data_IF_483295897443
#
_entry.id   IF_483295897443
#
_cell.length_a   1.000
_cell.length_b   1.000
_cell.length_c   1.000
_cell.angle_alpha   90.00
_cell.angle_beta   90.00
_cell.angle_gamma   90.00
#
_symmetry.space_group_name_H-M   'P 1'
#
loop_
_entity.id
_entity.type
_entity.pdbx_description
1 polymer ?
#
# COMPACT_ATOMS: atom_id res chain seq x y z
N UNK A 1 11.22 -11.38 6.01
CA UNK A 1 11.73 -9.93 5.90
C UNK A 1 13.20 -10.39 6.62
N UNK A 2 14.48 -9.88 5.47
CA UNK A 2 15.30 -9.39 6.66
C UNK A 2 15.60 -8.18 6.46
N UNK A 3 16.46 -7.61 8.07
CA UNK A 3 16.79 -6.48 8.10
C UNK A 3 18.27 -6.88 8.92
N UNK A 4 19.27 -5.27 8.56
CA UNK A 4 20.28 -5.16 9.08
C UNK A 4 20.28 -4.07 9.25
N UNK A 5 20.44 -3.23 10.69
CA UNK A 5 20.66 -2.18 11.22
C UNK A 5 22.01 -1.40 11.87
N UNK A 6 22.23 -0.19 12.08
CA UNK A 6 23.42 0.03 13.01
C UNK A 6 22.55 1.38 13.77
N UNK A 7 22.88 1.19 14.75
CA UNK A 7 22.61 2.34 15.87
C UNK A 7 24.07 2.45 16.65
N UNK A 8 24.31 3.81 16.50
CA UNK A 8 25.70 4.20 17.57
C UNK A 8 25.90 5.56 17.20
N UNK A 9 27.12 6.02 17.80
CA UNK A 9 27.47 7.33 17.87
C UNK A 9 28.50 7.64 16.89
N UNK A 10 28.27 8.69 16.07
CA UNK A 10 28.92 8.72 14.55
C UNK A 10 30.15 10.36 15.24
N UNK A 11 29.80 10.82 15.78
CA UNK A 11 30.84 11.88 16.68
C UNK A 11 30.68 12.31 17.85
N UNK A 12 31.01 13.00 18.51
CA UNK A 12 31.13 13.81 19.96
C UNK A 12 29.59 14.17 20.76
N UNK A 13 28.68 14.54 19.36
CA UNK A 13 27.56 15.30 19.23
C UNK A 13 26.80 14.76 18.07
N UNK A 14 27.29 13.55 17.97
CA UNK A 14 25.80 13.08 16.28
C UNK A 14 25.97 11.32 17.03
N UNK A 15 24.41 11.30 17.04
CA UNK A 15 24.41 9.75 17.15
C UNK A 15 23.37 9.37 16.05
N UNK A 16 23.56 8.30 15.30
CA UNK A 16 22.64 8.12 14.28
C UNK A 16 22.28 6.71 14.13
N UNK A 17 21.65 6.18 13.50
CA UNK A 17 20.69 4.48 12.89
C UNK A 17 20.59 4.85 11.97
N UNK A 18 20.81 3.51 11.05
CA UNK A 18 20.37 3.17 9.71
C UNK A 18 19.88 1.91 9.44
N UNK A 19 19.08 1.26 9.00
CA UNK A 19 18.08 -0.05 9.39
C UNK A 19 17.73 -0.42 7.55
N UNK A 20 18.60 -1.50 6.78
CA UNK A 20 17.94 -1.53 5.40
C UNK A 20 17.02 -2.98 5.55
N UNK A 21 15.93 -2.80 5.05
CA UNK A 21 14.92 -3.96 4.68
C UNK A 21 14.99 -4.15 3.68
N UNK A 22 14.43 -5.79 3.76
CA UNK A 22 13.67 -6.46 2.56
C UNK A 22 12.84 -7.30 2.49
N UNK A 23 11.69 -7.57 2.59
CA UNK A 23 10.67 -8.52 2.56
C UNK A 23 10.03 -9.05 1.36
N UNK A 24 10.29 -10.23 1.23
CA UNK A 24 9.17 -11.50 0.34
C UNK A 24 8.10 -11.76 0.91
N UNK A 25 6.84 -11.19 -0.08
CA UNK A 25 5.54 -11.76 0.28
C UNK A 25 5.21 -12.56 -0.68
N UNK A 26 4.53 -13.89 -0.48
CA UNK A 26 4.35 -14.91 -0.90
C UNK A 26 2.99 -14.50 -1.90
N UNK A 27 2.29 -13.94 -0.95
CA UNK A 27 0.79 -14.15 -1.26
C UNK A 27 0.31 -12.37 -1.41
N UNK A 28 1.06 -11.90 -1.77
CA UNK A 28 0.22 -10.59 -1.79
C UNK A 28 -0.93 -9.77 -2.66
N UNK A 29 -1.85 -9.58 -1.43
CA UNK A 29 -3.49 -9.53 -1.74
C UNK A 29 -3.56 -7.93 -1.77
N UNK A 30 -4.66 -7.76 -3.36
CA UNK A 30 -4.87 -6.70 -3.85
C UNK A 30 -5.79 -5.58 -2.43
N UNK A 31 -6.05 -4.51 -2.60
CA UNK A 31 -7.85 -3.63 -2.44
C UNK A 31 -8.41 -4.55 -3.19
N UNK A 32 -9.77 -3.93 -2.74
CA UNK A 32 -10.94 -4.41 -2.67
C UNK A 32 -10.71 -4.04 -4.07
N UNK A 33 -11.08 -5.02 -5.14
CA UNK A 33 -11.14 -4.44 -7.00
C UNK A 33 -12.68 -4.90 -7.73
N UNK A 34 -12.85 -4.36 -8.50
CA UNK A 34 -14.04 -4.92 -9.38
C UNK A 34 -13.29 -6.29 -10.01
N UNK A 35 -13.87 -7.09 -10.18
CA UNK A 35 -13.69 -8.30 -10.70
C UNK A 35 -14.76 -8.78 -11.68
N UNK A 36 -14.93 -9.17 -12.91
CA UNK A 36 -16.04 -9.80 -13.51
C UNK A 36 -16.11 -10.80 -13.54
N UNK A 37 -16.62 -11.63 -12.49
CA UNK A 37 -16.57 -13.19 -12.72
C UNK A 37 -17.06 -14.02 -14.09
N UNK A 38 -16.56 -14.59 -14.67
CA UNK A 38 -16.64 -15.54 -15.34
C UNK A 38 -17.55 -16.63 -14.37
N UNK A 39 -19.11 -16.65 -14.79
CA UNK A 39 -19.78 -17.36 -13.70
C UNK A 39 -20.26 -18.51 -14.56
N UNK A 40 -19.53 -19.80 -14.47
CA UNK A 40 -19.21 -21.11 -14.99
C UNK A 40 -20.83 -21.55 -14.14
N UNK A 41 -22.51 -21.98 -14.48
CA UNK A 41 -23.38 -22.74 -14.18
C UNK A 41 -22.92 -24.14 -14.49
N UNK A 42 -22.72 -24.85 -13.53
CA UNK A 42 -22.56 -26.05 -13.60
C UNK A 42 -23.48 -27.16 -14.55
N UNK A 43 -24.17 -26.64 -14.64
CA UNK A 43 -25.70 -26.80 -15.31
C UNK A 43 -25.75 -26.90 -16.84
N UNK A 44 -24.71 -25.38 -17.36
CA UNK A 44 -24.54 -25.28 -18.88
C UNK A 44 -23.09 -26.35 -19.36
N UNK A 45 -22.36 -26.64 -18.40
CA UNK A 45 -21.48 -26.94 -19.00
C UNK A 45 -21.38 -28.73 -18.95
N UNK A 46 -22.80 -29.48 -18.06
CA UNK A 46 -23.28 -30.70 -18.11
C UNK A 46 -24.37 -30.90 -19.19
N UNK A 47 -25.52 -30.25 -19.31
CA UNK A 47 -26.41 -30.29 -19.76
C UNK A 47 -26.70 -30.28 -21.06
N UNK A 48 -25.80 -28.96 -22.01
CA UNK A 48 -25.70 -29.17 -22.97
C UNK A 48 -24.86 -29.52 -23.85
N UNK A 49 -23.45 -30.26 -23.00
CA UNK A 49 -22.72 -31.35 -23.57
C UNK A 49 -23.48 -32.48 -23.96
N UNK A 50 -24.11 -33.24 -22.98
CA UNK A 50 -25.01 -34.37 -23.09
C UNK A 50 -25.89 -34.42 -24.32
N UNK A 51 -26.55 -33.14 -25.12
CA UNK A 51 -27.68 -32.98 -25.60
C UNK A 51 -27.53 -33.05 -27.18
N UNK A 52 -26.26 -31.84 -27.09
CA UNK A 52 -25.82 -31.08 -28.73
C UNK A 52 -24.81 -31.10 -28.45
N UNK A 53 -23.67 -31.28 -28.05
CA UNK A 53 -21.64 -31.36 -28.30
C UNK A 53 -21.87 -29.35 -28.49
N UNK A 54 -22.17 -28.61 -28.03
CA UNK A 54 -22.14 -27.20 -28.42
C UNK A 54 -22.10 -26.51 -26.81
N UNK A 55 -21.36 -25.69 -26.26
CA UNK A 55 -21.76 -25.21 -25.03
C UNK A 55 -21.41 -23.76 -25.25
N UNK A 56 -22.68 -22.97 -25.43
CA UNK A 56 -22.98 -21.24 -25.61
C UNK A 56 -22.29 -20.96 -24.29
N UNK A 57 -20.93 -20.58 -23.78
CA UNK A 57 -20.81 -19.48 -22.57
C UNK A 57 -21.36 -18.53 -22.90
N UNK A 58 -22.40 -17.37 -22.20
CA UNK A 58 -22.91 -16.43 -21.93
C UNK A 58 -21.90 -15.44 -21.74
N UNK A 59 -21.63 -14.82 -22.82
CA UNK A 59 -20.57 -13.13 -22.39
C UNK A 59 -19.19 -13.76 -22.80
N UNK A 60 -19.28 -14.64 -23.95
CA UNK A 60 -17.78 -14.67 -24.94
C UNK A 60 -18.19 -14.93 -26.29
N UNK A 61 -17.76 -14.30 -27.43
CA UNK A 61 -18.12 -13.54 -28.67
C UNK A 61 -17.16 -15.29 -28.91
N UNK A 62 -17.78 -16.01 -28.97
CA UNK A 62 -16.92 -17.43 -30.21
C UNK A 62 -17.73 -18.95 -29.76
N UNK A 63 -17.94 -19.92 -30.16
CA UNK A 63 -18.39 -21.26 -30.44
C UNK A 63 -16.94 -22.24 -30.05
N UNK A 64 -16.99 -22.57 -28.46
CA UNK A 64 -16.73 -23.54 -28.00
C UNK A 64 -16.96 -25.03 -28.59
N UNK A 65 -16.76 -25.56 -29.53
CA UNK A 65 -16.93 -26.69 -29.85
C UNK A 65 -16.33 -27.83 -29.57
N UNK A 66 -17.17 -29.07 -28.42
CA UNK A 66 -16.98 -29.77 -27.50
C UNK A 66 -17.20 -31.11 -28.61
N UNK A 67 -16.36 -32.10 -28.80
CA UNK A 67 -16.82 -33.45 -29.34
C UNK A 67 -16.49 -34.52 -28.21
N UNK A 68 -15.72 -34.65 -27.53
CA UNK A 68 -15.67 -35.37 -26.84
C UNK A 68 -14.76 -35.18 -24.97
N UNK A 69 -14.72 -35.99 -24.38
CA UNK A 69 -14.47 -35.92 -22.87
C UNK A 69 -12.85 -34.88 -22.66
N UNK A 70 -11.87 -35.33 -23.32
CA UNK A 70 -10.74 -34.23 -23.62
C UNK A 70 -11.00 -32.91 -24.17
N UNK A 71 -11.87 -32.36 -25.25
CA UNK A 71 -12.32 -31.30 -25.86
C UNK A 71 -12.64 -30.36 -24.43
N UNK A 72 -13.83 -30.83 -23.75
CA UNK A 72 -13.87 -30.75 -22.07
C UNK A 72 -13.07 -30.23 -21.50
N UNK A 73 -11.95 -30.97 -20.93
CA UNK A 73 -11.04 -30.99 -20.12
C UNK A 73 -10.07 -29.56 -20.36
N UNK A 74 -9.62 -29.96 -21.96
CA UNK A 74 -9.04 -28.97 -22.43
C UNK A 74 -9.91 -27.07 -22.11
N UNK A 75 -11.20 -27.95 -22.31
CA UNK A 75 -11.77 -26.03 -22.64
C UNK A 75 -11.57 -25.59 -21.03
N UNK A 76 -11.92 -26.76 -19.76
CA UNK A 76 -12.09 -26.38 -18.66
C UNK A 76 -10.69 -25.45 -17.90
N UNK A 77 -9.45 -26.15 -18.05
CA UNK A 77 -8.24 -25.94 -17.93
C UNK A 77 -8.16 -24.16 -18.07
N UNK A 78 -8.39 -24.01 -19.81
CA UNK A 78 -8.04 -22.69 -20.30
C UNK A 78 -9.06 -21.96 -19.67
N UNK A 79 -9.95 -22.19 -19.30
CA UNK A 79 -11.05 -20.98 -18.35
C UNK A 79 -10.89 -21.42 -16.89
N UNK A 80 -10.08 -22.29 -16.52
CA UNK A 80 -9.53 -22.27 -14.95
C UNK A 80 -8.14 -21.21 -15.04
N UNK A 81 -7.37 -21.29 -15.67
CA UNK A 81 -6.23 -20.19 -15.92
C UNK A 81 -6.70 -18.86 -16.03
N UNK A 82 -7.84 -18.52 -16.43
CA UNK A 82 -8.51 -17.02 -16.77
C UNK A 82 -9.34 -17.00 -15.53
N UNK A 83 -9.69 -17.72 -14.55
CA UNK A 83 -10.52 -17.11 -13.40
C UNK A 83 -10.16 -17.18 -12.56
N UNK A 84 -10.59 -15.51 -12.50
CA UNK A 84 -9.97 -14.21 -10.89
C UNK A 84 -11.28 -14.85 -9.70
N UNK A 85 -12.38 -15.47 -9.92
CA UNK A 85 -13.22 -16.19 -8.89
C UNK A 85 -14.25 -16.97 -9.25
N UNK A 86 -14.76 -17.65 -8.50
CA UNK A 86 -16.12 -18.16 -8.63
C UNK A 86 -16.98 -17.57 -7.43
N UNK A 87 -18.20 -17.63 -8.27
CA UNK A 87 -19.51 -17.06 -7.09
C UNK A 87 -20.26 -18.17 -7.04
N UNK A 88 -20.64 -18.70 -5.39
CA UNK A 88 -21.94 -18.99 -5.39
C UNK A 88 -23.16 -18.70 -6.45
N UNK A 89 -23.61 -19.90 -6.37
CA UNK A 89 -25.36 -19.75 -7.55
C UNK A 89 -26.28 -19.28 -6.48
N UNK A 90 -25.91 -19.39 -5.46
CA UNK A 90 -27.08 -18.95 -4.32
C UNK A 90 -26.92 -17.07 -4.04
N UNK A 91 -25.68 -16.75 -4.75
CA UNK A 91 -25.48 -15.03 -4.22
C UNK A 91 -25.54 -14.41 -5.83
N UNK A 92 -26.34 -15.09 -6.78
CA UNK A 92 -26.95 -14.23 -7.85
C UNK A 92 -28.37 -14.23 -7.51
N UNK A 93 -28.66 -12.94 -8.77
CA UNK A 93 -30.31 -13.08 -8.95
C UNK A 93 -30.45 -14.20 -9.55
N UNK A 94 -31.71 -15.06 -9.60
CA UNK A 94 -31.71 -16.23 -10.80
C UNK A 94 -32.27 -15.34 -12.40
N UNK A 95 -31.47 -16.23 -12.53
CA UNK A 95 -31.63 -15.48 -14.30
C UNK A 95 -30.63 -14.40 -14.98
N UNK A 96 -30.22 -13.65 -13.85
CA UNK A 96 -29.43 -12.10 -13.97
C UNK A 96 -27.95 -13.15 -13.88
N UNK A 97 -26.82 -12.16 -14.55
CA UNK A 97 -25.03 -12.63 -14.36
C UNK A 97 -25.31 -11.46 -13.10
N UNK A 98 -24.60 -11.35 -12.19
CA UNK A 98 -24.00 -10.44 -11.05
C UNK A 98 -23.61 -9.56 -11.86
N UNK A 99 -24.00 -7.99 -11.65
CA UNK A 99 -23.74 -6.60 -12.21
C UNK A 99 -22.63 -6.20 -12.11
N UNK A 100 -22.37 -7.06 -10.65
CA UNK A 100 -20.52 -6.13 -10.43
C UNK A 100 -20.32 -6.63 -9.08
N UNK A 101 -18.96 -7.64 -8.95
CA UNK A 101 -18.08 -8.56 -8.57
C UNK A 101 -17.40 -7.31 -7.47
N UNK A 102 -16.83 -7.54 -6.28
CA UNK A 102 -16.19 -6.86 -5.47
C UNK A 102 -15.45 -7.90 -4.92
N UNK A 103 -13.94 -8.30 -4.77
CA UNK A 103 -13.61 -9.34 -4.68
C UNK A 103 -11.93 -8.24 -4.41
N UNK A 104 -10.70 -9.53 -3.96
CA UNK A 104 -9.90 -9.20 -3.39
C UNK A 104 -8.53 -10.03 -4.47
N UNK A 105 -7.58 -10.15 -5.06
CA UNK A 105 -6.98 -10.60 -6.37
C UNK A 105 -5.83 -11.09 -5.06
N UNK A 106 -4.89 -12.37 -5.56
CA UNK A 106 -3.55 -12.30 -5.06
C UNK A 106 -2.52 -12.14 -6.49
N UNK A 107 -1.68 -10.80 -6.02
CA UNK A 107 -0.72 -10.79 -7.11
C UNK A 107 0.45 -11.24 -7.28
N UNK A 108 0.84 -12.50 -6.05
CA UNK A 108 1.49 -13.15 -6.01
C UNK A 108 2.85 -12.83 -5.67
N UNK A 109 4.28 -12.46 -5.70
CA UNK A 109 5.41 -12.72 -5.34
C UNK A 109 5.67 -11.25 -5.40
N UNK A 110 5.60 -10.44 -4.29
CA UNK A 110 6.46 -8.92 -4.38
C UNK A 110 7.58 -8.71 -3.65
N UNK A 111 8.20 -8.25 -3.82
CA UNK A 111 9.51 -8.12 -2.84
C UNK A 111 9.82 -6.70 -2.74
N UNK A 112 9.53 -6.22 -1.41
CA UNK A 112 9.54 -5.24 -1.23
C UNK A 112 11.34 -4.57 -0.26
N UNK A 113 11.96 -3.45 -0.70
CA UNK A 113 13.28 -3.16 0.14
C UNK A 113 13.04 -1.68 0.33
N UNK A 114 14.07 -1.30 1.18
CA UNK A 114 14.12 -0.42 1.40
C UNK A 114 15.02 0.44 2.85
N UNK A 115 15.48 1.82 3.17
CA UNK A 115 16.31 1.99 4.40
C UNK A 115 15.93 3.01 4.81
N UNK A 116 15.36 3.49 6.34
CA UNK A 116 15.18 3.99 7.09
C UNK A 116 16.46 4.85 7.93
N UNK A 117 16.80 5.78 7.90
CA UNK A 117 17.78 6.50 8.61
C UNK A 117 17.17 7.58 9.37
N UNK A 118 18.07 7.79 10.51
CA UNK A 118 17.86 8.69 11.63
C UNK A 118 19.18 9.32 12.35
N UNK A 119 19.36 11.05 12.62
CA UNK A 119 20.17 11.67 12.86
C UNK A 119 19.84 12.57 14.12
N UNK A 120 20.30 12.32 15.07
CA UNK A 120 20.14 13.13 16.62
C UNK A 120 21.69 13.94 16.66
N UNK A 121 21.37 15.33 16.00
CA UNK A 121 22.46 16.25 16.16
C UNK A 121 22.40 17.15 18.07
N UNK A 122 23.02 17.24 18.30
CA UNK A 122 23.31 17.90 19.89
C UNK A 122 24.27 19.29 18.82
N UNK A 123 23.97 19.94 18.81
CA UNK A 123 24.53 21.31 18.14
C UNK A 123 25.05 22.24 19.46
N UNK A 124 24.21 22.47 20.35
CA UNK A 124 24.70 23.11 21.78
C UNK A 124 23.85 22.54 22.95
N UNK A 125 24.10 22.77 23.85
CA UNK A 125 23.14 22.78 25.10
C UNK A 125 21.76 23.36 25.31
N UNK A 126 22.08 24.25 24.21
CA UNK A 126 20.51 24.87 24.13
C UNK A 126 19.87 23.92 22.49
N UNK A 127 20.94 23.83 21.42
CA UNK A 127 19.97 23.76 20.00
C UNK A 127 20.32 22.35 19.75
N UNK A 128 19.06 21.62 19.34
CA UNK A 128 18.87 19.70 19.58
C UNK A 128 18.25 19.84 18.15
N UNK A 129 18.67 18.77 17.23
CA UNK A 129 18.26 18.62 15.99
C UNK A 129 18.19 17.18 15.69
N UNK A 130 16.90 16.69 15.29
CA UNK A 130 16.71 15.48 14.81
C UNK A 130 16.50 15.46 13.44
N UNK A 131 17.62 14.42 12.29
CA UNK A 131 16.48 14.34 10.99
C UNK A 131 16.12 13.06 10.83
N UNK A 132 14.99 12.20 10.00
CA UNK A 132 14.98 11.21 10.03
C UNK A 132 14.61 11.29 8.22
N UNK A 133 14.78 9.96 7.65
CA UNK A 133 14.91 10.07 5.91
C UNK A 133 14.04 8.46 5.72
N UNK A 134 13.17 8.19 5.13
CA UNK A 134 13.42 6.59 4.94
C UNK A 134 12.88 6.44 3.14
N UNK A 135 13.29 5.53 2.71
CA UNK A 135 13.56 5.13 1.68
C UNK A 135 12.40 3.94 1.19
N UNK A 136 11.38 3.71 0.15
CA UNK A 136 11.16 2.54 -0.05
C UNK A 136 11.55 2.38 -2.23
N UNK A 137 12.57 1.38 -2.18
CA UNK A 137 12.64 0.68 -3.38
C UNK A 137 11.47 0.58 -4.12
N UNK A 138 10.55 -0.46 -3.97
CA UNK A 138 9.56 -0.98 -4.24
C UNK A 138 8.40 -0.38 -3.94
N UNK A 139 7.88 0.66 -5.23
CA UNK A 139 6.73 1.26 -4.88
C UNK A 139 5.26 0.88 -6.03
N UNK A 140 5.79 0.26 -6.96
CA UNK A 140 5.12 -0.75 -7.96
C UNK A 140 5.32 -2.17 -7.84
N UNK A 141 4.31 -2.48 -8.12
CA UNK A 141 4.47 -3.72 -8.71
C UNK A 141 3.50 -4.60 -9.57
N UNK A 142 3.55 -5.65 -10.47
CA UNK A 142 3.30 -6.07 -12.03
C UNK A 142 2.05 -7.03 -11.38
N UNK A 143 0.69 -6.47 -12.20
CA UNK A 143 -0.47 -7.40 -11.69
C UNK A 143 -0.05 -8.21 -12.72
N UNK A 144 -0.20 -9.47 -12.28
CA UNK A 144 -0.29 -10.51 -13.22
C UNK A 144 -1.31 -10.75 -13.84
N UNK A 145 -2.79 -10.56 -13.77
CA UNK A 145 -3.25 -10.77 -14.75
C UNK A 145 -3.68 -9.16 -15.68
N UNK A 146 -3.42 -7.82 -15.40
CA UNK A 146 -3.95 -6.94 -16.44
C UNK A 146 -3.03 -6.50 -16.75
N UNK A 147 -1.75 -6.93 -16.09
CA UNK A 147 -0.15 -6.75 -16.81
C UNK A 147 -0.08 -5.12 -16.54
N UNK A 148 -0.88 -4.75 -15.67
CA UNK A 148 -0.47 -3.25 -15.30
C UNK A 148 0.24 -3.20 -14.05
N UNK A 149 1.01 -1.86 -13.97
CA UNK A 149 1.26 -1.53 -12.94
C UNK A 149 0.63 -1.18 -12.01
N UNK A 150 0.91 -1.37 -10.42
CA UNK A 150 -0.27 -1.15 -9.50
C UNK A 150 0.57 -0.63 -8.05
N UNK A 151 0.41 0.74 -7.20
CA UNK A 151 0.93 0.79 -6.44
C UNK A 151 0.88 0.46 -5.53
N UNK A 152 1.74 0.17 -4.21
CA UNK A 152 2.00 -0.65 -3.17
C UNK A 152 1.22 0.88 -2.23
N UNK A 153 1.02 2.20 -2.71
CA UNK A 153 0.20 3.18 -1.60
C UNK A 153 0.63 4.16 -0.49
N UNK A 154 2.21 3.55 -1.03
CA UNK A 154 3.13 4.08 -0.35
C UNK A 154 3.84 5.39 -0.99
N UNK A 155 5.00 6.18 -0.03
CA UNK A 155 5.80 7.40 -1.17
C UNK A 155 7.18 6.58 -1.17
N UNK A 156 7.64 6.67 -1.89
CA UNK A 156 9.13 6.56 -2.27
C UNK A 156 9.96 6.88 -1.12
N UNK A 157 9.76 8.27 -0.95
CA UNK A 157 10.57 9.07 0.00
C UNK A 157 9.81 9.86 1.13
N UNK A 158 10.14 9.74 2.29
CA UNK A 158 9.89 10.72 3.76
C UNK A 158 10.75 11.06 4.35
N UNK A 159 10.66 12.45 4.23
CA UNK A 159 12.05 12.90 4.95
C UNK A 159 11.31 13.82 6.37
N UNK A 160 11.59 14.04 8.09
CA UNK A 160 11.39 14.62 9.28
C UNK A 160 12.90 15.06 9.63
N UNK A 161 12.39 16.95 10.38
CA UNK A 161 12.93 17.66 10.67
C UNK A 161 12.50 17.97 12.05
N UNK A 162 13.41 18.09 12.64
CA UNK A 162 12.95 18.70 14.40
C UNK A 162 13.72 19.30 14.43
N UNK A 163 13.49 20.74 14.56
CA UNK A 163 14.90 21.62 15.65
C UNK A 163 13.88 22.03 17.00
N UNK A 164 15.16 21.94 18.32
CA UNK A 164 14.28 22.25 19.26
C UNK A 164 15.42 23.12 19.49
N UNK A 165 14.56 24.61 20.48
CA UNK A 165 15.20 24.90 21.04
C UNK A 165 15.08 25.17 22.83
N UNK A 166 16.59 25.53 23.69
CA UNK A 166 16.10 24.96 25.09
C UNK A 166 16.99 25.95 25.59
N UNK A 167 16.99 27.59 25.81
CA UNK A 167 17.28 28.83 26.67
C UNK A 167 17.68 28.03 28.19
N UNK A 168 18.88 28.49 28.17
CA UNK A 168 19.34 28.31 29.46
C UNK A 168 18.92 29.30 30.73
N UNK A 169 18.16 30.19 30.14
CA UNK A 169 18.16 31.50 31.08
C UNK A 169 15.98 31.29 31.14
N UNK A 170 15.61 30.54 30.75
CA UNK A 170 14.32 30.88 30.65
C UNK A 170 13.89 29.55 30.35
N UNK A 171 12.59 29.13 31.19
CA UNK A 171 12.22 27.83 31.36
C UNK A 171 10.96 27.85 30.38
N UNK A 172 11.87 27.80 28.64
CA UNK A 172 11.16 27.58 27.63
C UNK A 172 11.80 26.55 26.68
N UNK A 173 10.85 25.65 26.09
CA UNK A 173 11.02 25.16 25.01
C UNK A 173 10.34 25.69 23.70
N UNK A 174 11.12 25.80 22.65
CA UNK A 174 10.80 25.93 21.93
C UNK A 174 10.77 24.59 20.54
N UNK A 175 9.73 23.93 19.83
CA UNK A 175 10.21 23.02 18.72
C UNK A 175 9.88 22.73 17.25
N UNK A 176 10.06 23.42 16.29
CA UNK A 176 9.66 23.27 14.81
C UNK A 176 10.00 21.67 14.68
N UNK A 177 8.70 21.37 14.26
CA UNK A 177 8.76 19.41 13.38
C UNK A 177 7.98 19.95 11.76
N UNK A 178 8.65 19.43 11.38
CA UNK A 178 8.90 19.30 9.62
C UNK A 178 8.59 18.14 8.97
N UNK A 179 7.73 17.73 8.06
CA UNK A 179 7.32 16.36 7.72
C UNK A 179 7.07 16.67 6.31
N UNK A 180 7.94 15.62 5.52
CA UNK A 180 8.21 15.43 3.71
C UNK A 180 7.57 14.18 3.29
N UNK A 181 6.79 14.38 2.91
CA UNK A 181 5.70 13.08 1.84
C UNK A 181 6.38 13.24 0.42
N UNK A 182 6.83 12.54 -0.20
CA UNK A 182 6.92 12.55 -1.75
C UNK A 182 5.47 11.93 -2.36
N UNK A 183 5.34 12.82 -3.04
CA UNK A 183 4.26 12.17 -4.24
C UNK A 183 4.23 10.50 -4.68
N UNK A 184 3.20 10.18 -4.53
CA UNK A 184 2.71 8.59 -4.76
C UNK A 184 1.36 8.61 -5.46
N UNK A 185 0.80 7.22 -6.25
CA UNK A 185 -0.40 6.82 -6.83
C UNK A 185 -0.65 6.27 -5.64
N UNK A 186 -2.33 6.48 -5.46
CA UNK A 186 -3.14 5.78 -4.70
C UNK A 186 -3.74 4.70 -4.91
N UNK A 187 -4.32 3.88 -4.91
CA UNK A 187 -4.95 2.72 -5.90
C UNK A 187 -5.99 1.54 -4.27
N UNK A 188 -7.12 1.88 -4.35
CA UNK A 188 -8.16 1.13 -3.90
C UNK A 188 -9.20 -0.22 -4.42
N UNK A 189 -8.58 -0.36 -5.92
CA UNK A 189 -9.13 -0.90 -6.78
C UNK A 189 -10.45 -0.22 -7.08
N UNK A 190 -11.29 0.72 -6.35
CA UNK A 190 -12.51 1.53 -6.94
C UNK A 190 -11.84 2.75 -6.85
N UNK A 191 -11.30 3.42 -6.39
CA UNK A 191 -10.53 4.64 -6.36
C UNK A 191 -9.44 4.68 -6.93
N UNK A 192 -8.64 5.72 -7.58
CA UNK A 192 -7.14 5.78 -8.31
C UNK A 192 -6.89 7.04 -8.70
N UNK A 193 -5.58 7.57 -7.83
CA UNK A 193 -5.90 9.03 -7.56
C UNK A 193 -3.90 9.04 -7.35
N UNK A 194 -3.49 10.01 -7.77
CA UNK A 194 -2.19 10.54 -7.40
C UNK A 194 -2.52 11.64 -6.04
N UNK A 195 -1.44 11.07 -5.18
CA UNK A 195 -1.47 12.25 -4.08
C UNK A 195 -0.29 12.69 -4.44
N UNK A 196 -0.50 13.76 -4.31
CA UNK A 196 0.80 15.17 -4.70
C UNK A 196 1.57 15.42 -2.97
N UNK A 197 3.10 15.58 -3.77
CA UNK A 197 3.91 15.53 -2.76
C UNK A 197 3.26 17.07 -1.55
N UNK A 198 3.53 16.71 -0.23
CA UNK A 198 3.59 17.80 0.74
C UNK A 198 4.57 17.58 1.58
N UNK A 199 4.36 19.31 2.39
CA UNK A 199 5.39 19.16 3.63
C UNK A 199 4.47 19.92 4.80
N UNK A 200 4.40 19.50 6.11
CA UNK A 200 3.89 19.87 7.05
C UNK A 200 4.94 20.20 8.43
N UNK A 201 4.19 21.47 8.86
CA UNK A 201 5.26 21.91 9.82
C UNK A 201 4.16 22.59 11.21
N UNK A 202 4.63 21.96 12.02
CA UNK A 202 3.76 21.87 13.29
C UNK A 202 4.98 22.73 14.26
N UNK A 203 4.62 23.72 15.09
CA UNK A 203 5.06 24.28 16.08
C UNK A 203 4.66 23.99 17.48
N UNK A 204 5.74 24.05 18.45
CA UNK A 204 5.76 23.56 19.90
C UNK A 204 6.48 24.41 20.92
N UNK A 205 5.39 25.03 21.81
CA UNK A 205 5.85 26.15 22.52
C UNK A 205 5.35 25.19 23.97
N UNK A 206 6.55 25.07 24.82
CA UNK A 206 6.51 24.88 26.77
C UNK A 206 7.13 25.56 27.16
N UNK A 207 6.53 25.75 28.58
CA UNK A 207 6.90 26.93 29.41
C UNK A 207 7.07 26.00 30.88
N UNK A 208 7.44 26.24 31.56
CA UNK A 208 7.34 25.64 33.09
C UNK A 208 7.02 27.13 33.74
N UNK A 209 6.01 26.88 34.62
CA UNK A 209 6.03 28.09 35.19
C UNK A 209 6.37 28.05 36.55
N UNK A 210 5.77 26.91 37.22
CA UNK A 210 7.21 26.46 38.05
C UNK A 210 7.14 25.01 38.29
N UNK A 211 7.90 24.78 39.55
CA UNK A 211 8.20 22.70 39.76
C UNK A 211 7.08 21.85 39.03
N UNK A 212 5.91 22.87 39.69
CA UNK A 212 4.31 21.94 39.72
C UNK A 212 3.32 22.13 37.93
N UNK A 213 3.76 23.38 37.56
CA UNK A 213 3.17 23.44 36.94
C UNK A 213 4.08 24.12 35.18
N UNK A 214 3.58 23.21 34.18
CA UNK A 214 3.75 23.63 32.47
C UNK A 214 3.00 23.90 31.79
N UNK A 215 3.09 24.69 31.27
CA UNK A 215 1.93 25.09 30.08
C UNK A 215 2.33 24.63 28.11
N UNK A 216 1.84 24.09 27.39
CA UNK A 216 2.17 23.59 26.37
C UNK A 216 1.30 24.07 25.60
N UNK A 217 2.06 24.84 24.34
CA UNK A 217 0.67 25.43 23.42
C UNK A 217 1.46 24.86 22.17
N UNK A 218 0.48 23.64 21.10
CA UNK A 218 0.93 23.49 19.77
C UNK A 218 -0.17 23.51 18.60
N UNK A 219 0.79 24.50 17.50
CA UNK A 219 -0.01 24.90 16.25
C UNK A 219 0.36 23.75 15.36
N UNK A 220 -0.62 22.73 15.07
CA UNK A 220 -0.19 21.97 14.16
C UNK A 220 -0.44 22.29 12.32
N UNK A 221 0.18 22.15 11.22
CA UNK A 221 -0.30 22.68 10.28
C UNK A 221 -0.07 23.91 10.04
N UNK A 222 0.75 24.77 10.47
CA UNK A 222 1.42 26.04 10.39
C UNK A 222 1.47 26.93 9.11
N UNK A 223 1.54 25.87 8.00
CA UNK A 223 1.37 26.57 6.54
C UNK A 223 0.23 26.30 5.84
N UNK A 224 -1.09 25.60 7.03
CA UNK A 224 -2.32 25.46 6.40
C UNK A 224 -1.95 24.75 4.98
N UNK A 225 -1.12 23.69 4.74
CA UNK A 225 -1.19 22.88 3.49
C UNK A 225 -2.67 21.67 3.55
N UNK A 226 -3.28 21.83 2.49
CA UNK A 226 -4.20 20.77 1.91
C UNK A 226 -4.06 19.62 1.35
#
# INVERSE_FOLDING_TARGET
>A
TWEVGYKGRLASNIFGTLDLYTSHYSSFVSGATFISPLVLRKSILTDDYNQNGITNIDGVDGQIIINDQEDYDEALDFWRQGLVGVTSTSDTIPGAPPPVVIGFLNYGEVDIWGFDGSLAIFLSRKWNMDLTYSFMGTTEFLNPLTKAKESVNAPKHKAGLKIQYNPVKYPLTVSLNGRYVDSFDWSSGIYYGKINAYSIFDLHLGYEINKNIKMNFTINNILDHN
#
